data_IF_025033880281
#
_entry.id   IF_025033880281
#
_cell.length_a   1.000
_cell.length_b   1.000
_cell.length_c   1.000
_cell.angle_alpha   90.00
_cell.angle_beta   90.00
_cell.angle_gamma   90.00
#
_symmetry.space_group_name_H-M   'P 1'
#
loop_
_entity.id
_entity.type
_entity.pdbx_description
1 polymer ?
#
# COMPACT_ATOMS: atom_id res chain seq x y z
N UNK A 1 -7.60 6.88 -18.27
CA UNK A 1 -7.26 6.00 -17.20
C UNK A 1 -8.30 5.60 -16.73
N UNK A 2 -8.13 3.96 -16.74
CA UNK A 2 -9.76 3.08 -16.03
C UNK A 2 -9.62 3.25 -14.95
N UNK A 3 -11.01 4.00 -14.06
CA UNK A 3 -11.00 3.73 -12.50
C UNK A 3 -10.12 3.35 -11.67
N UNK A 4 -10.02 1.46 -12.28
CA UNK A 4 -8.94 0.37 -11.38
C UNK A 4 -7.91 1.25 -11.46
N UNK A 5 -7.18 1.51 -12.70
CA UNK A 5 -5.79 2.18 -12.74
C UNK A 5 -5.53 3.28 -11.63
N UNK A 6 -6.25 4.28 -11.67
CA UNK A 6 -6.40 5.31 -10.70
C UNK A 6 -6.54 4.56 -9.36
N UNK A 7 -7.44 3.86 -9.17
CA UNK A 7 -7.43 3.65 -7.44
C UNK A 7 -6.20 2.25 -7.33
N UNK A 8 -5.50 1.98 -7.80
CA UNK A 8 -3.84 1.24 -7.54
C UNK A 8 -3.29 2.19 -7.37
N UNK A 9 -2.84 2.89 -8.43
CA UNK A 9 -1.75 4.42 -8.74
C UNK A 9 -2.30 4.93 -6.88
N UNK A 10 -3.21 5.16 -6.69
CA UNK A 10 -3.52 5.66 -5.33
C UNK A 10 -3.01 5.35 -4.60
N UNK A 11 -3.28 3.68 -4.59
CA UNK A 11 -2.63 2.80 -3.53
C UNK A 11 -1.35 2.19 -3.61
N UNK A 12 -1.12 2.34 -4.38
CA UNK A 12 0.70 2.57 -4.92
C UNK A 12 1.40 3.72 -4.07
N UNK A 13 0.43 4.90 -4.74
CA UNK A 13 1.40 6.84 -3.41
C UNK A 13 0.98 6.41 -2.00
N UNK A 14 -0.03 5.74 -1.59
CA UNK A 14 -0.06 5.63 -0.20
C UNK A 14 0.37 4.73 0.55
N UNK A 15 0.74 3.29 -0.43
CA UNK A 15 1.66 2.18 0.30
C UNK A 15 3.01 2.79 0.67
N UNK A 16 3.84 4.21 -0.45
CA UNK A 16 4.90 4.49 -0.61
C UNK A 16 5.11 5.71 0.81
N UNK A 17 4.43 6.37 0.92
CA UNK A 17 3.57 7.34 1.91
C UNK A 17 4.15 6.73 3.38
N UNK A 18 3.28 5.07 3.72
CA UNK A 18 3.22 4.62 4.45
C UNK A 18 4.66 3.91 5.18
N UNK A 19 5.40 3.63 4.12
CA UNK A 19 6.73 2.56 3.72
C UNK A 19 7.21 3.41 4.67
N UNK A 20 7.57 4.99 4.30
CA UNK A 20 8.47 6.15 4.53
C UNK A 20 8.19 6.36 6.17
N UNK A 21 6.84 6.51 6.59
CA UNK A 21 6.24 6.99 7.51
C UNK A 21 6.70 6.06 8.55
N UNK A 22 6.86 4.53 8.49
CA UNK A 22 6.85 3.35 8.70
C UNK A 22 8.71 3.20 9.26
N UNK A 23 9.19 3.48 8.05
CA UNK A 23 10.73 3.51 8.54
C UNK A 23 11.00 4.67 9.48
N UNK A 24 10.29 6.24 9.25
CA UNK A 24 10.39 6.73 10.59
C UNK A 24 10.31 6.76 11.85
N UNK A 25 8.88 6.50 11.92
CA UNK A 25 8.35 5.94 13.41
C UNK A 25 9.00 4.55 13.93
N UNK A 26 9.55 3.87 13.67
CA UNK A 26 10.43 2.40 13.72
C UNK A 26 11.82 2.97 14.67
N UNK A 27 12.23 4.20 13.52
CA UNK A 27 14.06 4.43 13.68
C UNK A 27 13.93 5.31 14.59
N UNK A 28 12.70 6.53 14.95
CA UNK A 28 12.83 7.56 15.73
C UNK A 28 12.43 6.95 16.89
N UNK A 29 11.45 5.80 17.14
CA UNK A 29 10.91 5.45 18.42
C UNK A 29 12.24 3.68 19.00
N UNK A 30 12.75 3.69 17.87
CA UNK A 30 14.13 2.74 18.84
C UNK A 30 15.50 3.92 19.22
N UNK A 31 15.56 4.95 18.44
CA UNK A 31 16.24 6.17 19.37
C UNK A 31 15.69 6.60 20.47
N UNK A 32 14.82 6.66 20.72
CA UNK A 32 13.91 7.41 22.04
C UNK A 32 14.28 6.49 23.04
N UNK A 33 14.10 5.13 22.57
CA UNK A 33 13.78 4.23 23.96
C UNK A 33 15.20 3.65 24.22
N UNK A 34 16.13 3.62 23.27
CA UNK A 34 17.24 2.54 23.32
C UNK A 34 18.91 3.13 23.16
N UNK A 35 18.41 4.67 22.26
CA UNK A 35 19.78 5.26 21.83
C UNK A 35 20.48 6.67 22.95
N UNK A 36 21.37 6.04 23.93
CA UNK A 36 21.53 7.52 24.58
C UNK A 36 23.23 8.09 23.88
N UNK A 37 22.98 9.33 24.44
CA UNK A 37 23.93 10.73 23.52
C UNK A 37 25.24 9.90 24.00
N UNK A 38 26.13 10.31 22.73
CA UNK A 38 27.46 9.46 22.70
C UNK A 38 27.89 8.52 22.31
N UNK A 39 27.04 7.23 22.19
CA UNK A 39 26.65 6.03 21.19
C UNK A 39 26.52 6.33 19.95
N UNK A 40 27.41 5.56 19.17
CA UNK A 40 27.46 5.62 17.30
C UNK A 40 25.50 5.37 17.16
N UNK A 41 25.48 5.88 15.97
CA UNK A 41 24.10 6.02 15.69
C UNK A 41 24.17 4.05 14.93
N UNK A 42 22.86 3.82 15.67
CA UNK A 42 22.58 2.31 15.05
C UNK A 42 22.20 2.46 14.22
N UNK A 43 22.48 1.42 13.23
CA UNK A 43 22.34 1.08 11.91
C UNK A 43 20.80 0.90 11.53
N UNK A 44 20.47 1.63 10.17
CA UNK A 44 19.10 2.25 9.80
C UNK A 44 18.42 0.78 8.78
N UNK A 45 19.59 -0.30 8.55
CA UNK A 45 18.62 -1.61 7.90
C UNK A 45 17.98 -2.13 8.31
N UNK A 46 17.94 -2.53 9.70
CA UNK A 46 16.41 -3.24 10.18
C UNK A 46 15.31 -2.73 10.04
N UNK A 47 15.17 -1.05 10.53
CA UNK A 47 14.07 -0.34 10.18
C UNK A 47 13.89 -0.08 8.97
N UNK A 48 14.51 0.21 7.63
CA UNK A 48 14.58 -0.04 6.35
C UNK A 48 13.06 -0.86 5.61
N UNK A 49 13.89 -1.78 6.38
CA UNK A 49 13.19 -3.45 5.92
C UNK A 49 12.06 -3.47 6.95
N UNK A 50 12.01 -3.05 7.74
CA UNK A 50 10.65 -3.03 8.54
C UNK A 50 9.63 -1.85 8.20
N UNK A 51 10.09 -0.63 7.59
CA UNK A 51 9.59 0.03 6.49
C UNK A 51 9.23 -0.66 5.44
N UNK A 52 9.28 -1.10 4.81
CA UNK A 52 9.33 -1.78 3.73
C UNK A 52 8.28 -3.04 3.71
N UNK A 53 8.55 -3.79 4.51
CA UNK A 53 7.50 -5.22 4.94
C UNK A 53 6.20 -4.36 5.20
N UNK A 54 5.97 -3.04 6.04
CA UNK A 54 4.53 -2.22 6.34
C UNK A 54 4.15 -1.89 5.17
N UNK A 55 4.85 -1.16 4.21
CA UNK A 55 3.95 -0.57 2.87
C UNK A 55 3.79 -1.62 1.79
N UNK A 56 4.61 -2.71 2.08
CA UNK A 56 4.11 -4.15 1.08
C UNK A 56 2.75 -4.45 1.67
N UNK A 57 2.91 -4.47 3.08
CA UNK A 57 1.65 -4.93 3.60
C UNK A 57 0.12 -4.20 3.45
N UNK A 58 0.54 -2.91 3.69
CA UNK A 58 -0.67 -1.92 2.87
C UNK A 58 -1.05 -2.32 1.64
N UNK A 59 -0.36 -2.24 0.86
CA UNK A 59 -0.54 -2.69 -0.45
C UNK A 59 -1.20 -3.77 -1.16
N UNK A 60 -0.63 -5.14 -0.63
CA UNK A 60 -1.23 -6.40 -0.72
C UNK A 60 -2.85 -6.36 -0.42
N UNK A 61 -3.08 -5.50 1.34
CA UNK A 61 -3.70 -5.23 1.74
C UNK A 61 -5.11 -4.54 0.83
N UNK A 62 -4.56 -3.50 0.21
CA UNK A 62 -5.41 -2.73 -0.72
C UNK A 62 -5.86 -3.60 -1.94
N UNK A 63 -4.71 -4.61 -2.07
CA UNK A 63 -4.76 -5.17 -3.92
C UNK A 63 -6.09 -6.24 -3.55
N UNK A 64 -6.23 -6.64 -2.21
CA UNK A 64 -6.95 -8.06 -2.36
C UNK A 64 -8.23 -6.99 -1.92
N UNK A 65 -8.59 -5.87 -1.57
CA UNK A 65 -9.85 -5.25 -1.00
C UNK A 65 -10.03 -4.68 -2.64
N UNK A 66 -9.65 -4.08 -3.61
CA UNK A 66 -9.89 -3.59 -4.56
C UNK A 66 -10.40 -5.03 -5.74
N UNK A 67 -9.61 -5.91 -5.91
CA UNK A 67 -10.31 -7.53 -6.01
C UNK A 67 -11.44 -7.37 -6.82
N UNK A 68 -12.52 -7.59 -5.50
CA UNK A 68 -14.11 -8.02 -5.81
C UNK A 68 -14.76 -7.04 -6.24
N UNK A 69 -14.07 -5.62 -6.57
CA UNK A 69 -14.87 -4.09 -6.52
C UNK A 69 -14.77 -4.50 -8.45
N UNK A 70 -13.49 -4.70 -9.09
CA UNK A 70 -13.28 -5.19 -10.26
C UNK A 70 -13.76 -6.03 -11.11
N UNK A 71 -14.34 -7.44 -10.59
CA UNK A 71 -15.09 -8.49 -10.97
C UNK A 71 -16.43 -8.22 -10.92
N UNK A 72 -16.74 -7.35 -9.56
CA UNK A 72 -18.50 -7.10 -9.99
C UNK A 72 -18.40 -5.87 -11.05
N UNK A 73 -17.70 -4.52 -11.48
CA UNK A 73 -17.84 -3.93 -12.29
C UNK A 73 -17.45 -4.44 -14.16
N UNK A 74 -16.79 -5.66 -13.96
CA UNK A 74 -16.20 -6.46 -15.22
C UNK A 74 -17.50 -7.18 -15.91
N UNK A 75 -18.42 -7.77 -14.25
CA UNK A 75 -19.59 -8.58 -14.73
C UNK A 75 -20.75 -7.37 -15.31
N UNK A 76 -21.15 -6.68 -14.40
CA UNK A 76 -21.70 -5.71 -14.72
C UNK A 76 -21.94 -4.89 -15.98
N UNK A 77 -20.87 -4.90 -16.82
CA UNK A 77 -20.19 -4.41 -17.77
C UNK A 77 -20.82 -5.35 -18.52
N UNK A 78 -20.50 -6.98 -18.98
CA UNK A 78 -20.77 -7.89 -19.61
C UNK A 78 -22.10 -8.29 -19.50
N UNK A 79 -23.24 -8.06 -18.56
CA UNK A 79 -24.26 -8.17 -19.08
C UNK A 79 -25.07 -6.72 -19.46
N UNK A 80 -24.73 -5.34 -19.27
CA UNK A 80 -24.96 -4.55 -20.43
C UNK A 80 -24.64 -5.01 -21.64
N UNK A 81 -24.21 -4.77 -22.49
CA UNK A 81 -23.76 -5.69 -23.46
C UNK A 81 -24.70 -6.51 -23.85
N UNK A 82 -24.68 -7.96 -23.19
CA UNK A 82 -25.40 -8.69 -23.57
C UNK A 82 -26.84 -7.99 -24.05
N UNK A 83 -27.22 -7.24 -22.83
CA UNK A 83 -28.58 -6.58 -23.15
C UNK A 83 -28.75 -5.54 -24.20
N UNK A 84 -27.79 -5.03 -24.54
CA UNK A 84 -28.20 -4.49 -25.98
C UNK A 84 -28.16 -5.16 -26.62
N UNK A 85 -27.21 -6.01 -27.08
CA UNK A 85 -27.26 -6.67 -28.31
C UNK A 85 -28.54 -7.75 -28.59
N UNK A 86 -29.11 -7.63 -27.26
CA UNK A 86 -30.82 -8.33 -27.63
C UNK A 86 -31.70 -7.52 -28.00
N UNK A 87 -31.67 -6.47 -28.27
CA UNK A 87 -32.74 -4.92 -28.75
C UNK A 87 -32.61 -5.19 -30.19
#
# INVERSE_FOLDING_TARGET
MEEYQKKLLESGIEGVIIMILAYFFYYQNYLLYKWHRGMPLPSKTPFLIAGILTGTAYILYKAYKIYPEIQKHKIANVLREEKLEEI
#
